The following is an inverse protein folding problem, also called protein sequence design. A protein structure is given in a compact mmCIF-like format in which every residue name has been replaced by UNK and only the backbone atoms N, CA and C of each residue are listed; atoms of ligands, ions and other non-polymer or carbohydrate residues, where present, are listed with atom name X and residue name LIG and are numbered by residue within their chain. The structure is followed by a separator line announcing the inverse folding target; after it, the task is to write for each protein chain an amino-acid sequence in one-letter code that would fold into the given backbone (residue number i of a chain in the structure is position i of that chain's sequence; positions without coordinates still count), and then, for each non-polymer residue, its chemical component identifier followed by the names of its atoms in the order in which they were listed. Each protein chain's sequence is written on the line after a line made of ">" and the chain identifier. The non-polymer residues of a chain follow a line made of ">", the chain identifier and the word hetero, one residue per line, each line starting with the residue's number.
data_IF_540346600754
#
_entry.id   IF_540346600754
#
_cell.length_a   1.000
_cell.length_b   1.000
_cell.length_c   1.000
_cell.angle_alpha   90.00
_cell.angle_beta   90.00
_cell.angle_gamma   90.00
#
_symmetry.space_group_name_H-M   'P 1'
#
loop_
_entity.id
_entity.type
_entity.pdbx_description
1 polymer ?
#
# COMPACT_ATOMS: atom_id res chain seq x y z
N UNK A 1 -4.79 5.68 9.50
CA UNK A 1 -5.82 5.56 8.87
C UNK A 1 -7.00 6.57 9.02
N UNK A 2 -7.58 6.30 9.91
CA UNK A 2 -9.27 7.20 10.54
C UNK A 2 -9.22 8.60 10.36
N UNK A 3 -7.80 8.83 11.24
CA UNK A 3 -7.88 10.72 11.53
C UNK A 3 -7.54 11.10 9.78
N UNK A 4 -6.64 10.40 9.01
CA UNK A 4 -6.25 10.82 7.73
C UNK A 4 -7.47 10.95 6.78
N UNK A 5 -8.48 9.86 6.81
CA UNK A 5 -9.43 9.75 6.21
C UNK A 5 -10.69 11.20 6.60
N UNK A 6 -10.37 11.26 7.56
CA UNK A 6 -11.80 12.03 8.45
C UNK A 6 -10.76 13.86 8.03
N UNK A 7 -9.61 13.93 8.13
CA UNK A 7 -8.90 15.11 7.73
C UNK A 7 -9.18 15.71 6.07
N UNK A 8 -9.71 14.68 5.39
CA UNK A 8 -9.71 15.15 3.90
C UNK A 8 -11.12 16.08 4.02
N UNK A 9 -10.87 17.50 3.86
CA UNK A 9 -12.08 18.39 3.53
C UNK A 9 -13.63 18.04 2.73
N UNK A 10 -14.52 17.55 3.22
CA UNK A 10 -16.02 17.18 2.41
C UNK A 10 -17.24 18.13 2.72
N UNK A 11 -17.60 18.32 1.76
CA UNK A 11 -18.73 19.06 1.88
C UNK A 11 -19.91 18.18 2.93
N UNK A 12 -20.57 18.28 3.65
CA UNK A 12 -21.89 17.52 4.27
C UNK A 12 -22.28 17.12 3.28
N UNK A 13 -22.93 17.24 1.81
CA UNK A 13 -23.80 16.64 0.87
C UNK A 13 -23.24 15.43 0.06
N UNK A 14 -21.90 15.75 0.43
CA UNK A 14 -20.81 14.19 0.07
C UNK A 14 -20.39 12.97 0.68
N UNK A 15 -21.20 12.98 2.02
CA UNK A 15 -21.33 11.88 3.25
C UNK A 15 -22.26 11.10 2.30
N UNK A 16 -23.33 10.98 1.64
CA UNK A 16 -24.19 9.94 1.50
C UNK A 16 -23.01 9.01 -0.07
N UNK A 17 -22.32 9.62 -0.66
CA UNK A 17 -21.31 9.07 -2.03
C UNK A 17 -20.40 8.41 -1.26
N UNK A 18 -20.40 8.53 -0.78
CA UNK A 18 -18.97 8.18 -0.01
C UNK A 18 -19.49 6.42 0.34
N UNK A 19 -18.36 5.40 0.50
CA UNK A 19 -18.66 3.84 -0.03
C UNK A 19 -18.69 3.63 1.89
N UNK A 20 -19.05 2.43 2.06
CA UNK A 20 -18.82 2.29 3.66
C UNK A 20 -18.18 2.23 4.12
N UNK A 21 -17.17 1.69 3.26
CA UNK A 21 -15.65 1.35 4.61
C UNK A 21 -14.89 3.20 4.54
N UNK A 22 -15.33 4.15 3.70
CA UNK A 22 -14.65 5.51 4.22
C UNK A 22 -15.52 6.26 4.89
N UNK A 23 -16.84 5.79 4.77
CA UNK A 23 -17.78 6.11 5.92
C UNK A 23 -17.47 5.87 7.18
N UNK A 24 -17.37 4.51 7.78
CA UNK A 24 -16.76 4.09 8.36
C UNK A 24 -15.30 4.25 9.33
N UNK A 25 -14.32 5.03 8.30
CA UNK A 25 -12.88 5.13 8.30
C UNK A 25 -13.01 6.89 9.08
N UNK A 26 -14.19 7.70 8.63
CA UNK A 26 -14.20 8.19 8.88
C UNK A 26 -14.53 8.82 10.33
N UNK A 27 -15.91 8.48 10.54
CA UNK A 27 -16.49 7.81 12.23
C UNK A 27 -15.49 7.54 12.75
N UNK A 28 -14.49 6.36 12.83
CA UNK A 28 -13.72 6.35 13.88
C UNK A 28 -12.68 7.03 14.05
N UNK A 29 -12.35 8.23 13.28
CA UNK A 29 -11.96 9.81 13.02
C UNK A 29 -12.56 10.29 14.11
N UNK A 30 -13.72 10.79 14.21
CA UNK A 30 -14.00 11.39 14.68
C UNK A 30 -14.42 11.10 16.43
N UNK A 31 -14.17 9.46 16.77
CA UNK A 31 -14.10 9.50 18.02
C UNK A 31 -12.91 9.07 18.37
N UNK A 32 -11.27 9.49 17.79
CA UNK A 32 -10.13 9.50 17.95
C UNK A 32 -9.79 10.66 19.02
N UNK A 33 -9.07 10.39 20.18
CA UNK A 33 -8.47 11.38 21.34
C UNK A 33 -7.21 12.01 20.77
N UNK A 34 -6.96 12.88 21.22
CA UNK A 34 -5.75 13.66 20.81
C UNK A 34 -4.34 13.02 21.45
N UNK A 35 -4.96 12.62 23.00
CA UNK A 35 -3.85 11.05 22.87
C UNK A 35 -3.50 10.39 22.24
N UNK A 36 -4.74 9.25 21.70
CA UNK A 36 -4.77 7.98 20.66
C UNK A 36 -4.11 8.20 19.60
N UNK A 37 -3.87 9.66 19.09
CA UNK A 37 -3.22 9.92 17.96
C UNK A 37 -1.66 10.42 17.78
N UNK A 38 -1.41 10.92 19.04
CA UNK A 38 -0.40 11.54 19.65
C UNK A 38 0.71 9.52 19.59
N UNK A 39 0.07 9.02 20.68
CA UNK A 39 0.55 7.64 20.72
C UNK A 39 0.71 7.01 19.56
N UNK A 40 -0.26 7.40 18.14
CA UNK A 40 -0.45 6.50 16.85
C UNK A 40 0.70 7.12 16.09
N UNK A 41 1.17 8.33 16.24
CA UNK A 41 1.97 9.27 15.53
C UNK A 41 3.77 8.57 16.09
N UNK A 42 3.75 8.76 18.07
CA UNK A 42 4.98 7.89 18.31
C UNK A 42 5.24 6.67 18.06
N UNK A 43 4.61 5.74 17.50
CA UNK A 43 4.49 4.68 17.79
C UNK A 43 5.00 4.45 15.69
N UNK A 44 4.80 5.24 14.98
CA UNK A 44 5.38 5.36 13.43
C UNK A 44 6.56 5.69 13.63
N UNK A 45 6.78 7.09 14.13
CA UNK A 45 8.38 7.48 14.55
C UNK A 45 9.47 6.61 14.98
N UNK A 46 8.88 5.60 16.08
CA UNK A 46 9.56 4.51 16.53
C UNK A 46 9.96 3.21 15.68
N UNK A 47 8.83 3.01 14.68
CA UNK A 47 8.71 2.28 13.71
C UNK A 47 10.12 2.69 12.30
N UNK A 48 9.77 3.58 12.33
CA UNK A 48 10.36 4.48 11.08
C UNK A 48 12.03 4.59 11.56
N UNK A 49 12.23 4.48 12.61
CA UNK A 49 14.03 4.51 13.30
C UNK A 49 14.07 2.93 13.43
N UNK A 50 13.39 2.17 13.61
CA UNK A 50 13.50 0.86 13.70
C UNK A 50 13.95 0.36 12.43
N UNK A 51 12.89 0.37 11.07
CA UNK A 51 13.60 0.16 10.00
C UNK A 51 14.70 0.57 9.17
N UNK A 52 15.19 2.15 9.66
CA UNK A 52 16.15 2.79 9.06
C UNK A 52 17.43 1.61 10.03
N UNK A 53 17.19 1.36 11.17
CA UNK A 53 18.37 0.61 11.57
C UNK A 53 18.43 -1.05 10.72
N UNK A 54 17.37 -1.65 10.81
CA UNK A 54 17.27 -2.48 10.19
C UNK A 54 17.89 -3.10 9.05
N UNK A 55 17.66 -1.78 7.97
CA UNK A 55 17.88 -1.95 6.88
C UNK A 55 18.85 -0.83 6.24
N UNK A 56 19.58 -0.98 7.17
CA UNK A 56 20.95 0.30 6.93
C UNK A 56 22.05 -0.28 6.04
N UNK A 57 22.16 -2.18 6.61
CA UNK A 57 23.26 -1.99 5.38
C UNK A 57 22.69 -2.92 4.06
N UNK A 58 21.91 -2.84 3.81
CA UNK A 58 20.99 -3.06 2.45
C UNK A 58 20.60 -1.73 1.17
N UNK A 59 20.98 -1.77 0.08
CA UNK A 59 20.91 -0.61 -0.76
C UNK A 59 19.49 -1.06 -1.55
N UNK A 60 18.35 -2.19 -1.46
CA UNK A 60 17.79 -2.10 -1.35
C UNK A 60 16.79 -3.27 -0.83
N UNK A 61 15.54 -3.29 -0.64
CA UNK A 61 14.51 -4.38 0.26
C UNK A 61 14.03 -4.74 -1.31
N UNK A 62 13.82 -6.19 -1.44
CA UNK A 62 12.65 -6.89 -2.22
C UNK A 62 11.80 -7.68 -1.76
N UNK A 63 10.36 -7.48 -2.46
CA UNK A 63 9.21 -7.90 -1.41
C UNK A 63 8.31 -8.19 -2.38
N UNK A 64 7.72 -9.42 -2.72
CA UNK A 64 5.88 -8.70 -3.33
C UNK A 64 5.33 -7.97 -3.04
N UNK A 65 5.33 -7.34 -3.78
CA UNK A 65 3.99 -6.01 -3.74
C UNK A 65 2.88 -6.06 -2.88
N UNK A 66 2.05 -7.78 -3.43
CA UNK A 66 0.79 -8.11 -2.68
C UNK A 66 0.50 -9.45 -2.03
N UNK A 67 0.47 -10.04 -0.75
CA UNK A 67 0.03 -11.02 -0.18
C UNK A 67 -0.23 -12.33 -0.95
N UNK A 68 -1.09 -11.91 -1.79
CA UNK A 68 -1.54 -13.26 -2.75
C UNK A 68 -1.80 -12.64 -4.04
N UNK A 69 -1.75 -13.42 -5.37
CA UNK A 69 -2.09 -12.93 -6.40
C UNK A 69 -3.37 -11.89 -6.92
N UNK A 70 -3.78 -11.60 -8.20
CA UNK A 70 -4.58 -10.74 -8.12
C UNK A 70 -6.03 -11.06 -7.95
N UNK A 71 -6.83 -10.47 -6.93
CA UNK A 71 -8.25 -11.41 -6.50
C UNK A 71 -9.31 -10.76 -7.93
N UNK A 72 -10.40 -11.30 -7.99
CA UNK A 72 -11.81 -10.91 -8.74
C UNK A 72 -12.21 -9.60 -8.09
N UNK A 73 -12.53 -8.56 -9.32
CA UNK A 73 -12.87 -7.40 -8.61
C UNK A 73 -13.79 -7.12 -7.87
N UNK A 74 -13.88 -6.75 -7.12
CA UNK A 74 -14.61 -6.58 -5.57
C UNK A 74 -14.57 -7.82 -4.42
N UNK A 75 -14.08 -8.69 -4.71
CA UNK A 75 -13.21 -10.04 -4.24
C UNK A 75 -12.87 -9.50 -2.47
N UNK A 76 -12.81 -8.07 -1.62
CA UNK A 76 -11.99 -7.76 -0.94
C UNK A 76 -13.14 -6.71 -0.21
N UNK A 77 -14.12 -6.63 -0.83
CA UNK A 77 -15.33 -5.44 -0.84
C UNK A 77 -16.30 -6.00 0.42
N UNK A 78 -16.42 -5.65 1.21
CA UNK A 78 -17.65 -6.07 2.09
C UNK A 78 -18.56 -4.77 2.71
N UNK A 79 -19.67 -4.54 1.91
CA UNK A 79 -19.84 -2.95 2.22
C UNK A 79 -21.34 -3.06 3.36
N UNK A 80 -21.48 -4.00 4.25
CA UNK A 80 -22.27 -4.95 5.54
C UNK A 80 -21.40 -4.31 6.53
N UNK A 81 -20.17 -5.17 6.48
CA UNK A 81 -19.07 -5.08 7.41
C UNK A 81 -17.63 -4.41 6.44
N UNK A 82 -18.15 -3.17 7.04
CA UNK A 82 -16.80 -2.02 6.81
C UNK A 82 -15.04 -2.47 7.52
N UNK A 83 -15.44 -3.39 8.76
CA UNK A 83 -14.42 -3.68 9.26
C UNK A 83 -13.34 -4.76 9.15
N UNK A 84 -14.36 -5.69 8.70
CA UNK A 84 -13.89 -7.23 7.76
C UNK A 84 -13.68 -6.63 6.47
N UNK A 85 -13.96 -5.93 5.80
CA UNK A 85 -13.30 -4.58 4.24
C UNK A 85 -11.94 -4.70 4.69
N UNK A 86 -11.48 -3.89 5.59
CA UNK A 86 -10.23 -2.99 5.70
C UNK A 86 -9.23 -3.88 6.57
N UNK A 87 -10.15 -5.16 7.03
CA UNK A 87 -9.11 -6.22 7.15
C UNK A 87 -8.76 -6.64 6.32
N UNK A 88 -9.29 -7.05 5.52
CA UNK A 88 -8.96 -7.62 4.19
C UNK A 88 -8.18 -7.18 3.07
N UNK A 89 -8.38 -5.86 3.33
CA UNK A 89 -7.25 -5.01 2.61
C UNK A 89 -6.08 -5.29 3.29
N UNK A 90 -6.08 -4.70 4.70
CA UNK A 90 -4.39 -5.00 4.85
C UNK A 90 -3.92 -6.33 4.97
N UNK A 91 -4.86 -7.30 5.32
CA UNK A 91 -3.91 -8.65 4.68
C UNK A 91 -3.41 -8.85 3.06
N UNK A 92 -4.17 -7.84 2.21
CA UNK A 92 -3.95 -8.07 0.54
C UNK A 92 -2.72 -7.18 0.38
N UNK A 93 -2.40 -6.27 1.36
CA UNK A 93 -1.87 -5.29 1.17
C UNK A 93 -0.46 -4.52 2.36
N UNK A 94 0.16 -6.53 3.21
CA UNK A 94 0.97 -5.72 4.13
C UNK A 94 2.10 -5.17 4.14
N UNK A 95 3.13 -5.45 2.71
CA UNK A 95 4.23 -4.97 2.69
C UNK A 95 4.27 -3.59 2.54
N UNK A 96 3.34 -2.73 1.87
CA UNK A 96 3.69 -1.73 1.59
C UNK A 96 3.51 -0.45 2.32
N UNK A 97 2.56 -0.75 3.34
CA UNK A 97 1.88 0.10 4.40
C UNK A 97 3.86 0.68 4.90
N UNK A 98 4.44 -0.16 5.16
CA UNK A 98 6.02 0.16 6.00
C UNK A 98 6.55 1.55 5.08
N UNK A 99 6.12 1.49 3.70
CA UNK A 99 7.04 2.58 3.39
C UNK A 99 6.28 4.13 3.13
N UNK A 100 5.12 3.60 3.02
CA UNK A 100 3.94 4.73 3.53
C UNK A 100 4.57 5.95 4.50
N UNK A 101 4.21 4.93 5.62
CA UNK A 101 4.33 5.11 6.59
C UNK A 101 6.36 5.73 7.29
N UNK A 102 7.24 4.99 6.89
CA UNK A 102 8.45 5.76 7.22
C UNK A 102 8.53 6.42 5.98
N UNK A 103 8.03 6.75 4.99
CA UNK A 103 8.78 7.95 3.94
C UNK A 103 9.40 7.32 2.97
N UNK A 104 10.08 6.18 2.82
CA UNK A 104 11.18 5.60 1.96
C UNK A 104 10.27 5.12 0.61
N UNK A 105 11.09 5.63 -0.37
CA UNK A 105 10.91 5.52 -1.56
C UNK A 105 10.32 3.39 -1.97
N UNK A 106 9.73 3.71 -2.60
CA UNK A 106 9.12 1.96 -3.36
C UNK A 106 9.16 2.00 -4.27
N UNK A 107 9.12 1.29 -5.55
CA UNK A 107 8.79 0.61 -6.82
C UNK A 107 8.61 -0.86 -6.82
N UNK A 108 7.17 -1.09 -7.57
CA UNK A 108 6.61 -2.23 -7.97
C UNK A 108 6.86 -2.39 -9.86
N UNK A 109 7.30 -3.19 -9.47
CA UNK A 109 7.46 -3.67 -11.23
C UNK A 109 7.06 -5.24 -11.52
N UNK A 110 6.13 -5.30 -12.90
CA UNK A 110 5.32 -6.32 -13.24
C UNK A 110 6.39 -7.47 -13.09
N UNK A 111 7.52 -7.87 -12.81
CA UNK A 111 8.39 -9.23 -13.18
C UNK A 111 8.40 -10.46 -13.28
N UNK A 112 6.84 -11.19 -13.13
CA UNK A 112 6.19 -11.90 -13.20
C UNK A 112 5.02 -12.44 -13.37
N UNK A 113 4.54 -13.62 -13.70
CA UNK A 113 2.90 -13.86 -14.37
C UNK A 113 2.88 -15.05 -13.64
N UNK A 114 1.48 -15.35 -13.62
CA UNK A 114 0.42 -16.00 -13.01
C UNK A 114 -0.86 -16.44 -13.76
N UNK A 115 -0.99 -17.60 -14.75
CA UNK A 115 -2.23 -18.10 -14.66
C UNK A 115 -2.88 -19.05 -13.65
N UNK A 116 -3.95 -18.67 -13.27
CA UNK A 116 -5.00 -19.19 -12.63
C UNK A 116 -6.32 -18.90 -12.70
N UNK A 117 -6.23 -20.54 -14.27
CA UNK A 117 -7.78 -20.87 -14.74
C UNK A 117 -8.56 -19.59 -15.80
N UNK A 118 -7.40 -18.50 -15.97
CA UNK A 118 -7.56 -17.65 -17.21
C UNK A 118 -6.49 -17.23 -18.03
N UNK A 119 -6.64 -15.74 -18.24
CA UNK A 119 -5.67 -15.39 -18.65
C UNK A 119 -4.34 -14.80 -17.75
N UNK A 120 -2.94 -15.04 -18.22
CA UNK A 120 -1.82 -14.85 -17.38
C UNK A 120 -1.83 -13.15 -16.61
N UNK A 121 -1.57 -12.82 -15.54
CA UNK A 121 -1.90 -11.87 -14.44
C UNK A 121 -0.55 -11.82 -14.18
N UNK A 122 -0.29 -10.30 -13.98
CA UNK A 122 1.45 -9.81 -13.61
C UNK A 122 0.79 -9.60 -11.95
N UNK A 123 2.16 -10.65 -11.51
CA UNK A 123 2.62 -10.34 -10.06
C UNK A 123 4.10 -9.30 -9.92
N UNK A 124 3.01 -8.24 -8.68
CA UNK A 124 4.30 -7.65 -8.33
C UNK A 124 5.24 -7.62 -7.24
N UNK A 125 6.57 -7.45 -8.11
CA UNK A 125 7.56 -7.62 -7.31
C UNK A 125 8.03 -6.17 -6.93
N UNK A 126 7.94 -5.90 -5.64
CA UNK A 126 8.29 -4.38 -4.97
C UNK A 126 10.13 -4.18 -4.43
N UNK A 127 10.24 -3.41 -4.82
CA UNK A 127 11.75 -2.92 -4.50
C UNK A 127 11.97 -1.41 -3.81
N UNK A 128 11.97 -1.59 -2.46
CA UNK A 128 12.11 -0.38 -1.41
C UNK A 128 13.65 -0.23 -1.35
N UNK A 129 14.10 1.34 -1.23
CA UNK A 129 15.49 1.80 -1.01
C UNK A 129 15.23 2.89 0.48
N UNK A 130 16.46 3.22 0.70
CA UNK A 130 17.06 4.45 2.03
C UNK A 130 16.12 5.40 1.08
N UNK A 131 16.12 6.20 2.52
CA UNK A 131 15.06 7.41 2.19
C UNK A 131 16.42 8.25 1.37
N UNK A 132 15.34 8.78 -0.33
CA UNK A 132 16.03 10.13 -0.86
C UNK A 132 16.00 8.93 -1.93
N UNK A 133 16.55 7.90 -1.74
CA UNK A 133 17.42 6.72 -3.19
C UNK A 133 16.53 6.74 -4.24
N UNK A 134 15.59 7.23 -4.71
CA UNK A 134 14.46 7.17 -5.79
C UNK A 134 15.76 7.15 -7.23
N UNK A 135 16.70 7.65 -7.35
CA UNK A 135 17.33 7.50 -8.28
C UNK A 135 17.65 6.18 -8.61
N UNK A 136 18.30 5.62 -7.34
CA UNK A 136 18.63 4.03 -7.31
C UNK A 136 17.50 2.95 -7.75
N UNK A 137 16.17 3.21 -7.40
CA UNK A 137 15.27 2.16 -7.72
C UNK A 137 14.98 3.01 -8.92
N UNK A 138 15.18 3.77 -9.57
CA UNK A 138 14.58 3.73 -11.40
C UNK A 138 15.39 3.84 -12.07
N UNK A 139 16.72 3.72 -11.58
CA UNK A 139 17.53 2.83 -12.10
C UNK A 139 17.98 1.44 -12.30
N UNK A 140 17.82 0.97 -11.15
CA UNK A 140 17.40 -0.19 -11.00
C UNK A 140 16.02 -0.98 -11.98
N UNK A 141 15.01 -0.21 -12.09
CA UNK A 141 13.97 -0.52 -12.67
C UNK A 141 14.41 -0.81 -14.11
N UNK A 142 14.98 0.31 -14.86
CA UNK A 142 15.23 0.70 -15.90
C UNK A 142 16.17 -0.92 -16.47
N UNK A 143 17.47 -1.14 -15.48
CA UNK A 143 18.05 -2.55 -15.89
C UNK A 143 17.13 -3.53 -16.01
N UNK A 144 16.41 -3.93 -15.32
CA UNK A 144 15.41 -4.80 -14.94
C UNK A 144 14.29 -4.80 -16.00
N UNK A 145 13.55 -3.50 -16.60
CA UNK A 145 12.77 -4.02 -17.72
C UNK A 145 13.69 -4.33 -19.07
N UNK A 146 15.18 -3.48 -19.16
CA UNK A 146 15.77 -3.96 -20.26
C UNK A 146 15.96 -5.11 -20.19
N UNK A 147 16.39 -5.95 -18.93
CA UNK A 147 16.69 -7.39 -18.73
C UNK A 147 15.99 -8.26 -19.10
N UNK A 148 14.66 -8.20 -18.46
CA UNK A 148 13.05 -9.33 -18.32
C UNK A 148 12.05 -8.08 -19.16
N UNK A 149 11.90 -7.63 -20.18
CA UNK A 149 10.83 -6.42 -20.58
C UNK A 149 9.94 -7.67 -20.82
N UNK A 150 8.74 -6.39 -20.12
CA UNK A 150 6.83 -6.90 -19.99
C UNK A 150 6.70 -6.36 -21.26
N UNK A 151 5.23 -7.05 -21.43
CA UNK A 151 3.88 -6.53 -22.40
C UNK A 151 2.92 -5.44 -21.69
N UNK A 152 2.72 -4.45 -21.98
CA UNK A 152 2.01 -3.28 -20.88
C UNK A 152 0.50 -3.96 -21.30
N UNK A 153 -0.35 -4.52 -20.71
CA UNK A 153 -2.01 -5.05 -20.86
C UNK A 153 -2.66 -3.60 -21.53
N UNK A 154 -2.49 -2.41 -21.24
CA UNK A 154 -2.98 -1.04 -22.50
C UNK A 154 -2.55 -1.50 -23.87
N UNK A 155 -1.58 -2.50 -24.13
CA UNK A 155 -1.27 -2.23 -25.42
C UNK A 155 -1.82 -3.17 -26.33
N UNK A 156 -3.36 -3.73 -26.23
CA UNK A 156 -4.16 -4.21 -27.34
C UNK A 156 -5.36 -3.52 -28.19
#
# INVERSE_FOLDING_TARGET
>A
WAVGALSIPLPPEADPALTPLTRWLRERGRGATGLEYAGAMAAIQLLTKQVAGTWADFDVILSPTLAQPPVAVGALRDDDDPASDFAAQMRFTPWTSVFNLSGRPAISLPLHTVGLDGPELPIGVMLGAGFGQDALLLALAASLEAAAPWSHPAAV
#
